data_IF_252830529199
#
_entry.id   IF_252830529199
#
_cell.length_a   1.000
_cell.length_b   1.000
_cell.length_c   1.000
_cell.angle_alpha   90.00
_cell.angle_beta   90.00
_cell.angle_gamma   90.00
#
_symmetry.space_group_name_H-M   'P 1'
#
loop_
_entity.id
_entity.type
_entity.pdbx_description
1 polymer ?
#
# COMPACT_ATOMS: atom_id res chain seq x y z
N UNK A 1 4.36 -21.84 -1.69
CA UNK A 1 3.78 -20.47 -0.71
C UNK A 1 4.64 -19.68 -1.15
N UNK A 2 4.27 -18.62 -1.21
CA UNK A 2 4.57 -17.46 -1.59
C UNK A 2 5.48 -16.55 -0.50
N UNK A 3 6.67 -16.32 -0.75
CA UNK A 3 7.65 -16.33 0.31
C UNK A 3 7.27 -14.05 0.38
N UNK A 4 6.42 -14.13 1.34
CA UNK A 4 6.41 -12.99 1.48
C UNK A 4 7.35 -12.50 2.63
N UNK A 5 7.74 -11.32 2.48
CA UNK A 5 8.79 -10.90 3.96
C UNK A 5 8.50 -11.16 5.46
N UNK A 6 9.18 -12.03 6.35
CA UNK A 6 8.83 -12.42 7.55
C UNK A 6 7.73 -11.47 8.13
N UNK A 7 8.02 -10.57 8.14
CA UNK A 7 7.06 -9.65 8.65
C UNK A 7 5.92 -8.79 7.85
N UNK A 8 5.82 -9.33 6.45
CA UNK A 8 5.03 -8.69 5.71
C UNK A 8 3.54 -8.95 6.11
N UNK A 9 2.43 -8.00 6.22
CA UNK A 9 0.84 -8.27 6.07
C UNK A 9 0.49 -8.19 4.50
N UNK A 10 0.35 -8.59 4.04
CA UNK A 10 -0.25 -8.55 2.62
C UNK A 10 -2.06 -7.86 2.67
N UNK A 11 -2.01 -6.80 2.35
CA UNK A 11 -3.06 -6.62 1.48
C UNK A 11 -3.71 -6.04 0.24
N UNK A 12 -4.64 -6.11 -0.53
CA UNK A 12 -5.06 -5.43 -1.78
C UNK A 12 -4.09 -6.26 -2.85
N UNK A 13 -4.06 -7.25 -3.46
CA UNK A 13 -3.38 -7.94 -4.02
C UNK A 13 -4.23 -7.95 -5.61
N UNK A 14 -3.29 -8.33 -6.72
CA UNK A 14 -3.33 -8.34 -7.65
C UNK A 14 -2.88 -8.81 -8.47
N UNK A 15 -3.40 -9.95 -9.20
CA UNK A 15 -2.30 -10.72 -10.18
C UNK A 15 -2.27 -11.12 -11.79
N UNK A 16 -1.41 -11.18 -12.65
CA UNK A 16 -1.61 -10.88 -13.86
C UNK A 16 -0.64 -12.20 -14.35
N UNK A 17 -0.97 -12.94 -15.88
CA UNK A 17 -0.54 -14.08 -16.31
C UNK A 17 0.37 -12.98 -17.70
N UNK A 18 1.14 -13.83 -18.23
CA UNK A 18 1.61 -13.53 -19.30
C UNK A 18 1.04 -13.83 -20.73
N UNK A 19 0.42 -13.53 -21.61
CA UNK A 19 -0.22 -14.03 -22.91
C UNK A 19 -0.23 -15.40 -23.56
N UNK A 20 1.54 -16.00 -23.49
CA UNK A 20 1.86 -16.57 -23.82
C UNK A 20 1.68 -17.53 -22.71
N UNK A 21 1.32 -17.57 -21.58
CA UNK A 21 1.28 -18.35 -19.95
C UNK A 21 2.52 -18.99 -19.14
N UNK A 22 3.83 -17.95 -19.54
CA UNK A 22 4.78 -18.96 -19.30
C UNK A 22 5.74 -17.76 -17.94
N UNK A 23 4.39 -16.33 -17.46
CA UNK A 23 4.96 -15.78 -16.49
C UNK A 23 3.77 -15.79 -15.48
N UNK A 24 4.30 -15.55 -14.26
CA UNK A 24 2.91 -15.36 -13.49
C UNK A 24 3.64 -14.07 -12.53
N UNK A 25 2.82 -12.55 -12.07
CA UNK A 25 3.16 -11.68 -11.30
C UNK A 25 2.05 -11.28 -10.41
N UNK A 26 2.39 -11.26 -9.41
CA UNK A 26 1.49 -10.56 -7.93
C UNK A 26 2.10 -9.28 -7.38
N UNK A 27 1.30 -8.47 -7.51
CA UNK A 27 1.32 -6.99 -6.60
C UNK A 27 0.17 -7.36 -5.59
N UNK A 28 0.79 -6.50 -4.39
CA UNK A 28 0.24 -6.32 -3.15
C UNK A 28 0.98 -5.24 -2.13
N UNK A 29 0.04 -4.13 -1.31
CA UNK A 29 0.94 -3.31 -0.22
C UNK A 29 0.80 -5.07 1.10
N UNK A 30 1.54 -4.12 1.32
CA UNK A 30 2.05 -4.53 2.52
C UNK A 30 2.00 -3.89 4.21
N UNK A 31 1.40 -4.09 5.33
CA UNK A 31 2.10 -3.66 6.23
C UNK A 31 3.06 -4.23 7.11
N UNK A 32 4.27 -3.49 7.20
CA UNK A 32 5.88 -4.19 7.65
C UNK A 32 5.49 -3.84 9.26
N UNK A 33 4.99 -3.52 9.85
CA UNK A 33 4.52 -3.17 11.10
C UNK A 33 3.84 -3.95 11.96
N UNK A 34 3.56 -4.47 12.84
CA UNK A 34 2.22 -4.91 13.48
C UNK A 34 0.89 -3.98 13.93
N UNK A 35 -0.26 -4.61 13.90
CA UNK A 35 -1.28 -3.62 13.71
C UNK A 35 -0.98 -2.92 15.22
N UNK A 36 -1.29 -2.00 15.13
CA UNK A 36 -1.54 -0.93 15.68
C UNK A 36 -3.17 -0.45 16.06
N UNK A 37 -3.75 -0.51 17.56
CA UNK A 37 -4.91 0.20 17.97
C UNK A 37 -4.89 1.76 17.97
N UNK A 38 -3.57 2.28 17.86
CA UNK A 38 -3.53 3.37 18.59
C UNK A 38 -2.97 4.38 17.69
N UNK A 39 -3.71 5.41 16.79
CA UNK A 39 -3.96 6.06 15.60
C UNK A 39 -2.34 6.69 15.28
N UNK A 40 -1.62 7.51 16.62
CA UNK A 40 -0.53 8.28 16.82
C UNK A 40 0.72 7.25 16.42
N UNK A 41 0.33 5.84 16.47
CA UNK A 41 1.58 4.86 16.20
C UNK A 41 2.19 5.07 15.09
N UNK A 42 3.59 4.84 14.48
CA UNK A 42 4.11 4.94 13.13
C UNK A 42 3.74 3.39 12.81
N UNK A 43 3.27 3.27 11.52
CA UNK A 43 2.96 2.14 10.24
C UNK A 43 4.01 1.80 9.25
N UNK A 44 4.23 1.23 9.32
CA UNK A 44 5.11 0.74 7.49
C UNK A 44 4.06 -0.04 6.55
N UNK A 45 4.36 0.75 5.09
CA UNK A 45 3.22 0.66 4.28
C UNK A 45 4.59 0.26 2.60
N UNK A 46 4.28 -0.73 2.64
CA UNK A 46 5.09 -1.07 0.94
C UNK A 46 4.55 -1.69 -0.35
N UNK A 47 5.43 -1.25 -1.25
CA UNK A 47 4.11 -2.00 -2.26
C UNK A 47 5.55 -3.52 -2.78
N UNK A 48 5.22 -4.53 -2.95
CA UNK A 48 5.52 -5.59 -3.26
C UNK A 48 5.09 -5.91 -4.26
N UNK A 49 6.32 -6.92 -5.67
CA UNK A 49 5.98 -7.29 -6.71
C UNK A 49 6.25 -8.59 -7.03
N UNK A 50 6.11 -10.00 -7.01
CA UNK A 50 6.33 -10.86 -7.13
C UNK A 50 6.27 -11.80 -8.65
N UNK A 51 7.35 -12.74 -8.88
CA UNK A 51 7.11 -13.16 -10.09
C UNK A 51 7.64 -15.00 -9.74
N UNK A 52 7.19 -15.55 -10.82
CA UNK A 52 7.31 -17.00 -10.92
C UNK A 52 7.01 -17.43 -12.50
N UNK A 53 7.94 -18.27 -12.94
CA UNK A 53 8.27 -18.98 -14.03
C UNK A 53 7.17 -19.87 -14.20
N UNK A 54 6.13 -19.76 -15.11
CA UNK A 54 4.77 -21.15 -14.73
C UNK A 54 5.19 -22.54 -15.76
N UNK A 55 4.99 -23.16 -15.27
CA UNK A 55 5.01 -24.35 -16.28
C UNK A 55 4.36 -24.77 -17.43
N UNK A 56 4.88 -24.46 -18.66
CA UNK A 56 3.83 -24.58 -20.14
C UNK A 56 2.51 -25.78 -20.37
N UNK A 57 3.15 -27.02 -19.51
CA UNK A 57 2.94 -28.13 -19.86
C UNK A 57 1.31 -27.95 -18.49
N UNK A 58 1.24 -27.58 -17.24
CA UNK A 58 0.43 -27.90 -16.39
C UNK A 58 -0.03 -26.97 -15.93
N UNK A 59 0.29 -25.61 -16.51
CA UNK A 59 -0.28 -24.27 -16.18
C UNK A 59 -0.30 -23.52 -14.56
N UNK A 60 1.15 -24.99 -13.67
CA UNK A 60 1.47 -24.22 -12.38
C UNK A 60 2.40 -23.58 -12.14
N UNK A 61 2.66 -21.87 -11.84
CA UNK A 61 3.64 -21.70 -10.67
C UNK A 61 4.56 -22.38 -10.44
N UNK A 62 5.79 -21.63 -10.50
CA UNK A 62 6.64 -22.34 -9.86
C UNK A 62 6.65 -21.15 -8.18
N UNK A 63 7.83 -21.39 -8.20
CA UNK A 63 8.04 -20.79 -6.38
C UNK A 63 8.13 -19.26 -7.20
N UNK A 64 7.24 -18.55 -6.40
CA UNK A 64 7.58 -16.97 -6.72
C UNK A 64 8.33 -16.36 -5.48
N UNK A 65 8.96 -15.34 -6.01
CA UNK A 65 10.26 -14.60 -5.75
C UNK A 65 9.84 -13.59 -6.00
N UNK A 66 10.55 -12.23 -5.10
CA UNK A 66 10.13 -10.99 -5.24
C UNK A 66 11.14 -10.19 -5.74
N UNK A 67 10.66 -9.58 -6.98
CA UNK A 67 11.37 -9.02 -8.41
C UNK A 67 11.47 -7.62 -7.64
N UNK A 68 10.69 -6.77 -7.04
CA UNK A 68 10.79 -5.44 -6.36
C UNK A 68 10.00 -5.49 -4.97
N UNK A 69 10.82 -4.27 -4.52
CA UNK A 69 10.23 -3.68 -3.11
C UNK A 69 9.97 -2.39 -3.29
N UNK A 70 9.37 -2.12 -3.05
CA UNK A 70 9.26 -0.10 -3.01
C UNK A 70 9.82 0.46 -1.83
N UNK A 71 9.89 1.32 -1.64
CA UNK A 71 10.07 2.21 -0.52
C UNK A 71 9.52 2.00 0.45
N UNK A 72 9.17 1.65 1.42
CA UNK A 72 8.52 2.04 2.88
C UNK A 72 8.01 3.76 3.18
N UNK A 73 6.56 3.72 3.11
CA UNK A 73 6.41 5.17 4.01
C UNK A 73 5.36 4.84 4.87
N UNK A 74 4.64 5.96 5.42
CA UNK A 74 3.84 5.73 7.09
C UNK A 74 2.82 6.00 6.47
N UNK A 75 1.20 5.46 6.37
CA UNK A 75 0.02 5.58 5.62
C UNK A 75 -0.97 6.87 6.52
N UNK A 76 0.01 7.16 7.98
CA UNK A 76 -0.89 8.23 8.54
C UNK A 76 -0.70 9.33 7.84
N UNK A 77 0.47 9.30 6.73
CA UNK A 77 0.24 11.01 6.32
C UNK A 77 -0.15 11.09 5.00
N UNK A 78 -1.41 10.42 4.70
CA UNK A 78 -2.54 9.12 3.82
C UNK A 78 -3.72 10.42 4.60
N UNK A 79 -4.19 11.38 3.24
CA UNK A 79 -5.38 11.94 3.29
C UNK A 79 -6.39 11.32 3.18
N UNK A 80 -7.66 11.54 4.04
CA UNK A 80 -8.93 10.83 3.98
C UNK A 80 -10.15 12.09 3.63
N UNK A 81 -11.38 11.61 2.99
CA UNK A 81 -12.18 12.37 3.28
C UNK A 81 -12.39 12.40 4.89
N UNK A 82 -12.42 13.67 4.85
CA UNK A 82 -12.95 14.32 6.50
C UNK A 82 -11.49 14.10 7.72
N UNK A 83 -10.66 13.48 6.86
CA UNK A 83 -9.58 12.99 7.88
C UNK A 83 -9.89 12.32 9.52
N UNK A 84 -10.91 11.51 8.89
CA UNK A 84 -11.28 10.46 10.18
C UNK A 84 -10.50 9.37 9.97
N UNK A 85 -10.23 8.48 8.80
CA UNK A 85 -9.40 7.51 8.81
C UNK A 85 -8.43 7.61 7.80
N UNK A 86 -7.15 7.11 8.14
CA UNK A 86 -6.18 6.79 6.85
C UNK A 86 -7.13 5.91 5.50
N UNK A 87 -6.68 6.38 4.58
CA UNK A 87 -7.54 6.47 3.28
C UNK A 87 -5.56 6.27 2.34
N UNK A 88 -5.84 5.55 1.44
CA UNK A 88 -4.84 4.86 0.24
C UNK A 88 -5.73 4.93 -1.14
N UNK A 89 -7.13 4.21 -0.80
CA UNK A 89 -7.76 3.14 -2.12
C UNK A 89 -7.34 2.18 -1.69
N UNK A 90 -7.85 0.91 -2.27
CA UNK A 90 -7.73 -0.65 -2.23
C UNK A 90 -7.28 -0.89 -3.65
N UNK A 91 -6.69 0.32 -4.61
CA UNK A 91 -7.00 -0.19 -6.10
C UNK A 91 -5.38 -0.94 -6.05
N UNK A 92 -4.69 -2.07 -6.38
CA UNK A 92 -3.61 -2.34 -6.90
C UNK A 92 -3.58 -3.72 -8.52
N UNK A 93 -3.15 -3.21 -9.45
CA UNK A 93 -2.89 -4.00 -10.65
C UNK A 93 -1.86 -4.68 -10.80
N UNK A 94 -2.03 -5.38 -11.81
CA UNK A 94 -0.78 -6.04 -12.10
C UNK A 94 -1.25 -6.54 -14.02
N UNK A 95 -0.65 -6.45 -14.62
CA UNK A 95 -0.86 -6.91 -16.16
C UNK A 95 0.30 -7.12 -16.76
N UNK A 96 0.53 -8.09 -17.74
CA UNK A 96 1.47 -8.98 -18.33
C UNK A 96 1.45 -8.41 -19.74
N UNK A 97 2.69 -9.10 -20.62
CA UNK A 97 3.18 -8.99 -21.94
C UNK A 97 4.04 -10.34 -22.27
N UNK A 98 3.76 -10.66 -23.17
CA UNK A 98 4.83 -12.05 -23.44
C UNK A 98 6.97 -11.81 -22.90
N UNK A 99 6.60 -10.45 -22.98
CA UNK A 99 8.25 -10.00 -22.74
C UNK A 99 8.60 -8.97 -21.01
N UNK A 100 7.29 -8.55 -20.28
CA UNK A 100 7.72 -7.89 -19.49
C UNK A 100 6.24 -7.72 -18.82
N UNK A 101 6.22 -7.54 -16.99
CA UNK A 101 5.33 -7.37 -16.44
C UNK A 101 5.31 -5.95 -15.98
N UNK A 102 3.75 -5.45 -15.85
CA UNK A 102 3.50 -4.33 -14.69
C UNK A 102 2.93 -4.41 -13.57
N UNK A 103 3.05 -3.54 -13.06
CA UNK A 103 2.62 -3.50 -11.14
C UNK A 103 2.17 -2.16 -10.74
N UNK A 104 0.97 -1.54 -10.56
CA UNK A 104 0.86 -0.79 -9.78
C UNK A 104 0.25 -0.64 -8.13
N UNK A 105 0.52 0.17 -7.59
CA UNK A 105 -0.16 0.27 -6.03
C UNK A 105 0.07 1.37 -5.11
N UNK A 106 -0.77 1.73 -4.31
CA UNK A 106 -0.75 2.75 -3.10
C UNK A 106 0.98 2.90 -2.72
N UNK A 107 1.25 4.66 -2.62
CA UNK A 107 2.49 4.42 -1.96
C UNK A 107 2.06 5.95 -1.33
N UNK A 108 3.05 5.75 -0.36
CA UNK A 108 3.02 6.93 0.81
C UNK A 108 4.26 7.45 1.56
N UNK A 109 5.22 7.20 0.58
CA UNK A 109 6.56 6.95 0.92
C UNK A 109 7.32 8.94 0.57
N UNK A 110 5.73 9.66 0.07
CA UNK A 110 6.35 11.25 -0.02
C UNK A 110 5.52 12.04 1.00
N UNK A 111 4.51 10.96 1.98
CA UNK A 111 3.88 11.49 2.80
C UNK A 111 4.28 11.70 3.96
N UNK A 112 4.26 13.17 4.46
CA UNK A 112 4.70 13.32 6.06
C UNK A 112 3.14 13.14 7.01
N UNK A 113 3.32 13.10 8.32
CA UNK A 113 2.44 12.04 9.14
C UNK A 113 2.34 13.76 9.81
N UNK A 114 1.03 13.98 10.57
CA UNK A 114 0.06 15.46 11.46
C UNK A 114 -0.49 15.05 12.19
N UNK A 115 0.28 15.66 13.20
CA UNK A 115 0.34 15.05 14.89
C UNK A 115 -1.16 15.53 14.71
N UNK A 116 -1.81 17.15 14.96
CA UNK A 116 -2.95 17.54 14.86
C UNK A 116 -4.00 16.36 14.23
N UNK A 117 -3.78 15.56 12.90
CA UNK A 117 -4.46 14.57 12.44
C UNK A 117 -4.71 13.30 13.24
N UNK A 118 -3.92 12.97 13.89
CA UNK A 118 -3.53 11.80 14.54
C UNK A 118 -4.30 11.36 15.78
N UNK A 119 -4.12 12.99 16.53
CA UNK A 119 -5.20 13.29 17.95
C UNK A 119 -6.38 13.20 17.32
N UNK A 120 -6.67 14.00 16.47
CA UNK A 120 -8.88 14.05 15.58
C UNK A 120 -8.70 12.81 15.53
N UNK A 121 -8.07 11.44 14.85
CA UNK A 121 -8.53 10.39 14.43
C UNK A 121 -8.71 9.26 15.24
N UNK A 122 -7.26 9.77 16.29
CA UNK A 122 -7.96 8.74 17.76
C UNK A 122 -9.08 9.57 19.21
N UNK A 123 -9.68 10.84 18.87
CA UNK A 123 -10.49 11.38 19.24
C UNK A 123 -11.63 10.64 18.67
N UNK A 124 -11.61 10.49 17.48
CA UNK A 124 -13.08 9.91 16.61
C UNK A 124 -12.88 8.25 16.82
N UNK A 125 -12.05 8.33 17.17
CA UNK A 125 -11.85 6.42 17.59
C UNK A 125 -12.48 6.27 19.13
N UNK A 126 -12.24 7.03 19.79
CA UNK A 126 -12.87 6.81 21.26
C UNK A 126 -14.29 7.52 21.03
N UNK A 127 -14.37 8.62 20.90
CA UNK A 127 -15.54 9.06 21.37
C UNK A 127 -17.01 8.75 20.04
N UNK A 128 -16.85 8.30 18.74
CA UNK A 128 -17.70 7.92 17.45
C UNK A 128 -17.80 9.15 16.99
N UNK A 129 -18.33 9.24 15.25
CA UNK A 129 -18.54 10.41 14.63
C UNK A 129 -20.49 10.87 14.99
N UNK A 130 -20.67 11.73 14.96
CA UNK A 130 -19.81 13.16 14.35
C UNK A 130 -19.26 13.82 15.96
N UNK A 131 -17.62 14.43 15.41
CA UNK A 131 -17.25 15.47 15.88
C UNK A 131 -17.78 16.80 15.40
N UNK A 132 -17.95 17.69 16.15
CA UNK A 132 -18.12 18.98 15.55
C UNK A 132 -17.16 19.32 14.51
N UNK A 133 -17.83 19.94 13.35
CA UNK A 133 -16.34 20.21 12.46
C UNK A 133 -16.20 21.44 12.96
N UNK A 134 -16.42 22.33 13.83
CA UNK A 134 -15.35 22.85 14.26
C UNK A 134 -13.93 22.70 14.52
N UNK A 135 -14.02 21.18 15.59
CA UNK A 135 -12.69 20.59 15.84
C UNK A 135 -11.79 19.92 15.07
N UNK A 136 -12.07 20.12 13.89
CA UNK A 136 -10.91 19.71 12.45
C UNK A 136 -9.81 20.53 12.75
N UNK A 137 -8.37 19.65 12.24
CA UNK A 137 -7.04 20.55 12.38
C UNK A 137 -6.94 20.99 11.08
N UNK A 138 -6.95 22.28 10.97
CA UNK A 138 -6.54 23.40 10.05
C UNK A 138 -5.11 22.87 9.01
N UNK A 139 -5.48 21.94 8.45
CA UNK A 139 -4.46 21.05 8.15
C UNK A 139 -3.28 21.88 7.04
N UNK A 140 -3.42 23.09 6.01
CA UNK A 140 -2.58 23.91 5.52
C UNK A 140 -1.89 24.59 6.75
N UNK A 141 -1.85 24.54 8.39
CA UNK A 141 -1.26 25.44 9.41
C UNK A 141 -0.76 24.55 9.80
N UNK A 142 -0.95 23.38 10.64
CA UNK A 142 -1.00 22.62 11.20
C UNK A 142 -0.17 21.54 11.00
N UNK A 143 -0.25 20.93 9.74
CA UNK A 143 0.38 20.05 9.04
C UNK A 143 2.03 20.24 7.75
N UNK A 144 2.42 19.29 8.14
CA UNK A 144 3.76 19.53 7.13
C UNK A 144 2.86 19.39 5.44
N UNK A 145 3.51 20.67 4.66
CA UNK A 145 2.85 20.52 3.41
C UNK A 145 2.66 19.53 2.80
N UNK A 146 3.45 18.44 2.36
CA UNK A 146 3.29 16.90 2.18
C UNK A 146 2.30 16.36 2.66
N UNK A 147 1.69 16.62 3.88
CA UNK A 147 0.65 15.47 4.45
C UNK A 147 -0.13 15.74 3.38
N UNK A 148 -1.10 14.13 3.01
CA UNK A 148 -2.01 14.07 2.26
C UNK A 148 -1.41 13.89 0.56
N UNK A 149 0.02 13.53 0.85
CA UNK A 149 0.54 13.12 -0.59
C UNK A 149 0.73 11.59 -0.67
N UNK A 150 -0.23 11.12 -0.73
CA UNK A 150 -0.58 9.63 -1.20
C UNK A 150 -0.45 9.47 -3.15
N UNK A 151 0.62 9.19 -3.42
CA UNK A 151 0.48 8.59 -4.75
C UNK A 151 0.48 7.18 -5.61
N UNK A 152 0.34 6.95 -6.86
CA UNK A 152 0.31 5.16 -7.42
C UNK A 152 1.39 5.21 -8.02
N UNK A 153 2.44 4.24 -7.77
CA UNK A 153 3.76 3.59 -8.23
C UNK A 153 3.44 2.89 -8.74
N UNK A 154 4.70 2.46 -9.79
CA UNK A 154 4.40 1.63 -10.38
C UNK A 154 5.85 1.07 -10.67
N UNK A 155 5.88 -0.19 -11.37
CA UNK A 155 6.97 -1.09 -11.36
C UNK A 155 6.64 -1.78 -13.04
N UNK A 156 7.90 -1.35 -14.04
CA UNK A 156 7.54 -2.72 -15.26
C UNK A 156 9.19 -3.05 -15.02
N UNK A 157 9.48 -4.72 -15.29
CA UNK A 157 9.99 -5.27 -16.12
C UNK A 157 10.11 -6.12 -16.40
N UNK A 158 11.43 -7.00 -16.54
CA UNK A 158 11.36 -8.69 -16.90
C UNK A 158 12.25 -9.16 -16.02
N UNK A 159 11.80 -10.42 -15.13
CA UNK A 159 12.36 -11.07 -13.91
C UNK A 159 14.37 -10.86 -14.83
#
# INVERSE_FOLDING_TARGET
>A
MVPVGADDRPVYAATAVSPDGTDAYIVYNAFTTEFQEVTTSPRGLVGVVLHADVNPETGVPGTFTQIHRGVEGDPRGSSSNNIVLEFLGDYVYADATDDFGVAVWNDVRDAATCAAVDERRAEVQEEGPPLDATDRPAIQQECDPTFGNSDIWAWSGSD
#
